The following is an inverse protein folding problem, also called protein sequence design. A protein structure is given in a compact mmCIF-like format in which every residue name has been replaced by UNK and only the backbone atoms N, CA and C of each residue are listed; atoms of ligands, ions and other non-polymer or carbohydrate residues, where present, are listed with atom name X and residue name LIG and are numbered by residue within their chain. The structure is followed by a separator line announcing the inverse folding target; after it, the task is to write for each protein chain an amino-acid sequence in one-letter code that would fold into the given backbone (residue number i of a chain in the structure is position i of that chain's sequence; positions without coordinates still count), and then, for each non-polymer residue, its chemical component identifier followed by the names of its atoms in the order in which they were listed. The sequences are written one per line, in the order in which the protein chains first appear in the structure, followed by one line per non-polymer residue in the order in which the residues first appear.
data_IF_385992185684
#
_entry.id   IF_385992185684
#
_cell.length_a   1.000
_cell.length_b   1.000
_cell.length_c   1.000
_cell.angle_alpha   90.00
_cell.angle_beta   90.00
_cell.angle_gamma   90.00
#
_symmetry.space_group_name_H-M   'P 1'
#
loop_
_entity.id
_entity.type
_entity.pdbx_description
1 polymer ?
#
# COMPACT_ATOMS: atom_id res chain seq x y z
N UNK A 1 10.32 30.35 -5.37
CA UNK A 1 10.79 29.60 -4.80
C UNK A 1 12.18 28.97 -4.75
N UNK A 2 13.36 29.07 -3.83
CA UNK A 2 14.40 28.68 -4.12
C UNK A 2 14.95 27.27 -3.63
N UNK A 3 15.59 27.00 -5.05
CA UNK A 3 15.99 25.01 -4.95
C UNK A 3 16.14 24.16 -3.80
N UNK A 4 16.70 24.80 -3.14
CA UNK A 4 17.19 24.22 -2.11
C UNK A 4 16.21 24.28 -1.28
N UNK A 5 15.02 25.63 -0.82
CA UNK A 5 14.09 25.14 -0.19
C UNK A 5 12.93 24.19 -0.78
N UNK A 6 12.51 24.58 -1.87
CA UNK A 6 11.49 22.98 -3.09
C UNK A 6 12.61 21.53 -2.40
N UNK A 7 14.05 21.29 -2.56
CA UNK A 7 14.55 20.25 -1.99
C UNK A 7 13.86 19.86 -0.34
N UNK A 8 14.09 21.00 -0.23
CA UNK A 8 13.99 20.21 1.28
C UNK A 8 12.56 19.71 1.95
N UNK A 9 11.61 20.38 1.16
CA UNK A 9 10.49 20.58 1.22
C UNK A 9 9.96 18.84 0.92
N UNK A 10 10.88 18.72 -1.01
CA UNK A 10 10.41 17.36 -1.20
C UNK A 10 10.90 16.54 -0.22
N UNK A 11 12.48 16.27 0.29
CA UNK A 11 12.74 15.24 1.10
C UNK A 11 11.99 15.38 2.39
N UNK A 12 11.37 16.20 2.55
CA UNK A 12 10.25 16.27 3.76
C UNK A 12 9.11 15.64 3.85
N UNK A 13 8.35 15.38 2.43
CA UNK A 13 7.31 14.81 1.87
C UNK A 13 7.61 13.62 1.73
N UNK A 14 8.56 13.38 0.66
CA UNK A 14 8.91 11.95 0.98
C UNK A 14 9.50 11.37 1.53
N UNK A 15 10.74 11.50 2.50
CA UNK A 15 11.16 10.50 3.63
C UNK A 15 10.84 10.57 4.81
N UNK A 16 10.10 11.51 5.36
CA UNK A 16 9.68 11.90 6.44
C UNK A 16 8.84 10.76 7.03
N UNK A 17 8.91 9.88 8.29
CA UNK A 17 8.16 9.22 8.45
C UNK A 17 6.68 9.89 9.30
N UNK A 18 5.92 9.01 8.86
CA UNK A 18 4.50 9.97 9.51
C UNK A 18 3.78 8.53 9.88
N UNK A 19 2.79 9.07 11.31
CA UNK A 19 1.90 8.01 11.66
C UNK A 19 0.73 8.27 11.33
N UNK A 20 0.05 6.86 11.34
CA UNK A 20 -1.70 6.84 10.71
C UNK A 20 -2.67 6.38 11.93
N UNK A 21 -2.20 7.23 13.16
CA UNK A 21 -3.21 6.49 14.32
C UNK A 21 -2.54 5.65 15.13
N UNK A 22 -1.24 5.60 15.22
CA UNK A 22 -0.39 4.19 16.15
C UNK A 22 1.08 5.16 16.58
N UNK A 23 1.75 4.01 16.52
CA UNK A 23 3.19 4.39 16.50
C UNK A 23 3.90 5.36 15.11
N UNK A 24 4.65 5.69 15.33
CA UNK A 24 6.17 6.34 14.11
C UNK A 24 5.91 5.20 12.80
N UNK A 25 5.42 5.71 12.20
CA UNK A 25 4.87 4.47 10.64
C UNK A 25 5.96 4.71 9.80
N UNK A 26 5.76 4.50 8.70
CA UNK A 26 6.65 4.63 7.28
C UNK A 26 6.64 5.74 6.44
N UNK A 27 7.41 6.29 5.69
CA UNK A 27 7.55 7.24 4.98
C UNK A 27 6.51 6.97 3.67
N UNK A 28 6.27 8.20 2.52
CA UNK A 28 5.64 8.66 1.46
C UNK A 28 6.55 7.74 0.19
N UNK A 29 8.02 7.55 0.08
CA UNK A 29 8.67 6.79 -0.22
C UNK A 29 8.69 5.16 -0.27
N UNK A 30 8.62 4.96 1.20
CA UNK A 30 8.68 3.48 1.26
C UNK A 30 7.12 2.89 0.95
N UNK A 31 6.36 3.54 1.24
CA UNK A 31 4.94 2.97 1.01
C UNK A 31 4.47 3.15 -0.82
N UNK A 32 5.14 3.78 -1.28
CA UNK A 32 4.98 4.02 -2.55
C UNK A 32 6.06 3.25 -3.94
N UNK A 33 7.75 3.09 -3.19
CA UNK A 33 8.33 3.45 -4.73
C UNK A 33 9.38 1.87 -3.52
N UNK A 34 9.54 2.30 -2.38
CA UNK A 34 10.70 0.62 -2.06
C UNK A 34 9.78 -0.51 -1.36
N UNK A 35 8.22 -0.52 -1.21
CA UNK A 35 7.32 -1.15 -0.51
C UNK A 35 7.64 -1.13 0.74
N UNK A 36 6.60 -1.13 1.69
CA UNK A 36 6.21 -0.70 3.36
C UNK A 36 5.79 -2.08 3.81
N UNK A 37 6.36 -2.80 4.55
CA UNK A 37 5.96 -3.58 5.82
C UNK A 37 5.85 -3.06 6.52
N UNK A 38 4.70 -4.10 7.21
CA UNK A 38 4.47 -3.84 9.17
C UNK A 38 4.19 -5.51 9.46
N UNK A 39 5.23 -5.94 10.91
CA UNK A 39 5.03 -6.69 11.68
C UNK A 39 5.56 -8.07 10.94
N UNK A 40 6.54 -7.60 9.61
CA UNK A 40 6.90 -8.94 8.67
C UNK A 40 6.55 -8.95 7.37
N UNK A 41 4.52 -8.44 7.43
CA UNK A 41 4.14 -8.63 6.07
C UNK A 41 3.88 -7.22 5.30
N UNK A 42 3.92 -6.88 3.87
CA UNK A 42 3.89 -6.50 2.83
C UNK A 42 2.30 -5.87 3.13
N UNK A 43 2.29 -4.55 3.26
CA UNK A 43 1.42 -4.11 3.47
C UNK A 43 0.85 -2.49 2.18
N UNK A 44 2.48 -2.72 1.85
CA UNK A 44 1.71 -1.03 0.70
C UNK A 44 3.37 -1.78 -0.56
N UNK A 45 2.71 -2.10 -1.84
CA UNK A 45 3.97 -2.71 -2.85
C UNK A 45 3.31 -1.98 -4.00
N UNK A 46 3.44 -1.18 -4.76
CA UNK A 46 2.85 -0.79 -6.03
C UNK A 46 3.63 -0.27 -6.84
N UNK A 47 5.25 -0.32 -6.99
CA UNK A 47 6.23 -0.21 -7.87
C UNK A 47 6.33 -1.32 -8.86
N UNK A 48 6.10 -1.21 -10.17
CA UNK A 48 6.26 -2.34 -11.25
C UNK A 48 7.91 -2.50 -11.43
N UNK A 49 8.56 -1.38 -11.01
CA UNK A 49 10.15 -1.30 -11.45
C UNK A 49 10.98 -2.11 -10.08
N UNK A 50 10.74 -1.40 -9.44
CA UNK A 50 11.00 -2.38 -8.02
C UNK A 50 10.69 -4.22 -7.67
N UNK A 51 9.30 -3.97 -7.96
CA UNK A 51 8.57 -5.51 -8.10
C UNK A 51 9.44 -6.35 -9.29
N UNK A 52 9.72 -5.47 -10.45
CA UNK A 52 10.69 -6.53 -11.46
C UNK A 52 12.30 -6.72 -10.98
N UNK A 53 13.03 -5.82 -9.85
CA UNK A 53 14.08 -6.39 -9.65
C UNK A 53 14.16 -7.05 -8.21
N UNK A 54 13.14 -6.99 -7.57
CA UNK A 54 13.08 -7.85 -6.53
C UNK A 54 12.88 -9.49 -6.99
N UNK A 55 12.13 -9.78 -8.10
CA UNK A 55 11.90 -10.92 -9.09
C UNK A 55 12.80 -11.40 -9.54
N UNK A 56 14.04 -10.57 -10.47
CA UNK A 56 15.17 -10.68 -10.97
C UNK A 56 16.14 -11.22 -9.88
N UNK A 57 15.98 -11.02 -8.66
CA UNK A 57 16.98 -10.85 -7.39
C UNK A 57 16.20 -13.07 -6.39
N UNK A 58 15.25 -12.22 -7.08
CA UNK A 58 14.62 -14.50 -6.77
C UNK A 58 13.85 -13.83 -5.26
N UNK A 59 13.65 -12.56 -4.40
CA UNK A 59 12.84 -12.03 -3.30
C UNK A 59 11.56 -11.96 -3.65
N UNK A 60 10.80 -12.08 -4.93
CA UNK A 60 9.10 -11.87 -5.20
C UNK A 60 9.27 -13.02 -6.46
N UNK A 61 8.03 -13.60 -6.14
CA UNK A 61 7.67 -14.76 -6.75
C UNK A 61 6.11 -14.20 -7.44
N UNK A 62 6.04 -14.50 -9.05
CA UNK A 62 4.85 -13.82 -9.35
C UNK A 62 4.04 -15.09 -9.83
N UNK A 63 3.23 -15.03 -9.19
CA UNK A 63 1.65 -16.09 -9.65
C UNK A 63 0.59 -15.92 -10.10
N UNK A 64 0.68 -14.63 -11.25
CA UNK A 64 -0.26 -14.83 -12.06
C UNK A 64 -1.50 -12.98 -11.40
N UNK A 65 -2.46 -12.86 -12.10
CA UNK A 65 -3.69 -12.05 -11.65
C UNK A 65 -5.01 -12.84 -11.72
N UNK A 66 -5.66 -12.09 -11.17
CA UNK A 66 -7.24 -12.36 -10.47
C UNK A 66 -8.09 -11.15 -10.76
N UNK A 67 -9.33 -11.89 -11.49
CA UNK A 67 -10.26 -11.29 -12.13
C UNK A 67 -11.15 -11.31 -10.98
N UNK A 68 -11.30 -9.96 -10.73
CA UNK A 68 -12.77 -9.09 -9.74
C UNK A 68 -14.10 -9.89 -10.26
N UNK A 69 -14.50 -10.69 -9.38
CA UNK A 69 -16.06 -11.38 -9.41
C UNK A 69 -16.94 -10.49 -8.84
N UNK A 70 -17.49 -10.33 -9.44
CA UNK A 70 -19.43 -9.60 -8.96
C UNK A 70 -20.09 -10.32 -8.14
N UNK A 71 -19.65 -9.91 -7.07
CA UNK A 71 -20.63 -11.24 -5.86
C UNK A 71 -22.22 -9.94 -5.77
N UNK A 72 -22.93 -10.30 -5.83
CA UNK A 72 -24.00 -9.43 -5.26
C UNK A 72 -24.67 -10.40 -4.52
N UNK A 73 -24.31 -9.79 -3.08
CA UNK A 73 -25.23 -10.58 -1.84
C UNK A 73 -26.51 -9.80 -1.63
N UNK A 74 -27.81 -10.33 -1.77
CA UNK A 74 -28.92 -10.36 -1.59
C UNK A 74 -28.88 -10.48 -0.37
N UNK A 75 -28.61 -10.13 0.70
CA UNK A 75 -29.01 -10.39 2.04
C UNK A 75 -30.54 -9.91 1.86
N UNK A 76 -31.59 -11.24 1.75
CA UNK A 76 -33.43 -10.58 2.15
C UNK A 76 -33.06 -11.16 3.81
N UNK A 77 -33.32 -9.94 4.32
CA UNK A 77 -33.50 -9.95 6.13
C UNK A 77 -34.85 -10.96 5.76
N UNK A 78 -35.43 -12.03 6.21
CA UNK A 78 -37.23 -12.10 6.48
C UNK A 78 -37.50 -11.13 7.78
N UNK A 79 -37.35 -10.10 7.17
CA UNK A 79 -38.32 -9.56 8.63
C UNK A 79 -39.95 -9.73 8.62
N UNK A 80 -40.41 -11.06 8.95
CA UNK A 80 -41.47 -11.13 8.31
C UNK A 80 -42.54 -11.99 9.10
N UNK A 81 -41.63 -12.74 10.34
CA UNK A 81 -42.30 -13.36 11.33
C UNK A 81 -42.60 -13.03 12.73
N UNK A 82 -42.64 -11.86 12.82
CA UNK A 82 -43.22 -10.96 14.37
C UNK A 82 -43.99 -10.11 13.82
N UNK A 83 -44.53 -10.01 13.49
CA UNK A 83 -46.54 -9.28 13.30
C UNK A 83 -47.33 -10.15 12.84
#
# INVERSE_FOLDING_TARGET
MDTEEFKAQLTTLWFNPYSRGGPAGSSGFEALFAGETLNGDVIRFANWYRFYQLEKQGSVNYHGWFKKQAVSLFIVLLWRQFV
#
